data_IF_584591543130
#
_entry.id   IF_584591543130
#
_cell.length_a   1.000
_cell.length_b   1.000
_cell.length_c   1.000
_cell.angle_alpha   90.00
_cell.angle_beta   90.00
_cell.angle_gamma   90.00
#
_symmetry.space_group_name_H-M   'P 1'
#
loop_
_entity.id
_entity.type
_entity.pdbx_description
1 polymer ?
#
# COMPACT_ATOMS: atom_id res chain seq x y z
N UNK A 1 13.25 40.57 -51.21
CA UNK A 1 13.80 40.68 -49.78
C UNK A 1 12.34 40.26 -48.83
N UNK A 2 11.36 39.26 -48.79
CA UNK A 2 9.93 38.62 -47.85
C UNK A 2 10.50 37.27 -47.52
N UNK A 3 11.08 37.10 -46.23
CA UNK A 3 10.97 35.67 -45.58
C UNK A 3 10.52 34.50 -45.39
N UNK A 4 10.63 33.53 -45.84
CA UNK A 4 9.23 32.51 -45.91
C UNK A 4 10.06 32.19 -44.14
N UNK A 5 8.95 32.36 -43.17
CA UNK A 5 8.86 31.90 -42.10
C UNK A 5 8.13 30.49 -42.09
N UNK A 6 9.43 29.39 -42.10
CA UNK A 6 8.86 28.12 -41.67
C UNK A 6 8.76 27.74 -40.25
N UNK A 7 7.30 27.74 -39.89
CA UNK A 7 6.89 27.27 -38.43
C UNK A 7 6.97 25.67 -38.24
N UNK A 8 8.47 25.02 -37.86
CA UNK A 8 8.20 23.54 -37.61
C UNK A 8 7.33 23.35 -36.40
N UNK A 9 6.42 22.94 -36.25
CA UNK A 9 5.63 22.52 -35.05
C UNK A 9 6.45 20.73 -34.85
N UNK A 10 7.19 21.06 -33.86
CA UNK A 10 7.63 19.61 -33.09
C UNK A 10 6.65 19.12 -32.15
N UNK A 11 6.13 18.10 -32.74
CA UNK A 11 5.28 17.43 -31.90
C UNK A 11 6.02 16.18 -31.06
N UNK A 12 6.14 16.96 -29.82
CA UNK A 12 7.30 15.87 -28.69
C UNK A 12 5.90 14.86 -28.55
N UNK A 13 6.72 13.63 -28.51
CA UNK A 13 5.72 11.63 -28.60
C UNK A 13 5.49 11.84 -26.45
N UNK A 14 4.09 12.39 -26.48
CA UNK A 14 3.58 12.36 -25.39
C UNK A 14 3.40 10.91 -24.97
N UNK A 15 4.93 10.23 -24.52
CA UNK A 15 5.09 9.06 -24.00
C UNK A 15 3.63 8.61 -22.53
N UNK A 16 3.31 8.00 -22.67
CA UNK A 16 2.18 8.30 -21.23
C UNK A 16 2.87 7.52 -20.05
N UNK A 17 2.41 8.04 -18.98
CA UNK A 17 3.16 7.79 -17.92
C UNK A 17 2.75 6.30 -17.48
N UNK A 18 3.00 5.76 -17.88
CA UNK A 18 3.16 4.27 -17.47
C UNK A 18 3.09 4.07 -15.99
N UNK A 19 2.26 3.31 -15.21
CA UNK A 19 2.32 3.40 -13.81
C UNK A 19 3.66 2.53 -13.99
N UNK A 20 4.42 3.01 -13.01
CA UNK A 20 6.07 2.66 -12.50
C UNK A 20 5.86 0.78 -11.82
N UNK A 21 6.00 0.30 -12.33
CA UNK A 21 5.84 -1.17 -12.02
C UNK A 21 5.91 -1.19 -10.48
N UNK A 22 5.05 -1.88 -9.92
CA UNK A 22 4.75 -2.08 -8.65
C UNK A 22 5.95 -2.75 -7.68
N UNK A 23 7.02 -2.44 -7.22
CA UNK A 23 8.57 -3.05 -6.55
C UNK A 23 7.80 -4.17 -6.03
N UNK A 24 8.47 -6.00 -6.14
CA UNK A 24 8.47 -6.92 -5.34
C UNK A 24 8.58 -6.75 -4.12
N UNK A 25 8.06 -7.61 -3.24
CA UNK A 25 8.27 -7.66 -2.18
C UNK A 25 9.69 -8.44 -1.56
N UNK A 26 10.78 -7.76 -1.15
CA UNK A 26 12.24 -8.21 -1.26
C UNK A 26 11.65 -9.95 0.07
N UNK A 27 12.60 -10.25 -0.02
CA UNK A 27 12.80 -11.99 0.74
C UNK A 27 13.20 -11.26 1.91
N UNK A 28 13.15 -12.08 2.91
CA UNK A 28 13.44 -11.60 4.64
C UNK A 28 12.64 -10.53 5.33
N UNK A 29 13.03 -9.80 5.81
CA UNK A 29 12.41 -8.62 6.60
C UNK A 29 12.89 -7.51 5.68
N UNK A 30 11.91 -6.67 5.31
CA UNK A 30 11.61 -5.13 3.97
C UNK A 30 10.44 -4.94 4.10
N UNK A 31 10.62 -3.65 3.23
CA UNK A 31 9.24 -2.86 3.67
C UNK A 31 8.87 -2.59 2.16
N UNK A 32 7.86 -1.62 1.86
CA UNK A 32 7.28 -1.28 0.83
C UNK A 32 6.13 -0.19 0.59
N UNK A 33 6.63 0.78 0.05
CA UNK A 33 5.31 1.86 0.05
C UNK A 33 4.13 1.68 -0.88
N UNK A 34 3.14 1.73 -0.97
CA UNK A 34 2.03 1.79 -1.05
C UNK A 34 1.24 3.25 -1.63
N UNK A 35 0.68 3.51 -2.58
CA UNK A 35 0.21 4.88 -2.80
C UNK A 35 1.12 5.76 -2.70
N UNK A 36 0.86 7.01 -3.13
CA UNK A 36 1.77 8.47 -3.54
C UNK A 36 1.48 9.46 -2.33
N UNK A 37 2.38 10.58 -2.36
CA UNK A 37 2.11 11.68 -1.82
C UNK A 37 2.24 11.48 -0.05
N UNK A 38 1.15 12.17 0.51
CA UNK A 38 0.88 12.20 1.85
C UNK A 38 -0.11 11.10 2.07
N UNK A 39 -0.75 10.21 1.27
CA UNK A 39 -1.61 9.23 1.35
C UNK A 39 -0.87 7.55 1.34
N UNK A 40 0.47 7.93 1.16
CA UNK A 40 1.31 6.74 0.97
C UNK A 40 1.53 6.23 2.75
N UNK A 41 1.28 4.49 2.39
CA UNK A 41 1.01 3.82 3.55
C UNK A 41 2.59 2.94 3.67
N UNK A 42 3.61 3.35 4.47
CA UNK A 42 4.58 2.46 4.77
C UNK A 42 3.74 1.16 5.18
N UNK A 43 4.61 -0.30 4.26
CA UNK A 43 4.13 -1.51 4.91
C UNK A 43 5.52 -2.59 4.84
N UNK A 44 5.60 -2.93 6.36
CA UNK A 44 6.60 -3.90 6.48
C UNK A 44 5.99 -4.89 6.31
N UNK A 45 7.05 -5.43 5.86
CA UNK A 45 6.71 -7.06 5.04
C UNK A 45 7.89 -8.20 5.57
N UNK A 46 7.32 -9.53 5.49
CA UNK A 46 8.07 -10.69 5.95
C UNK A 46 7.90 -11.49 4.65
N UNK A 47 8.98 -11.99 3.75
CA UNK A 47 8.65 -13.27 2.58
C UNK A 47 9.73 -14.06 3.06
N UNK A 48 8.77 -15.38 2.95
CA UNK A 48 9.87 -16.94 3.67
C UNK A 48 10.96 -16.99 2.45
N UNK A 49 11.83 -17.15 2.53
CA UNK A 49 13.22 -18.09 1.91
C UNK A 49 12.72 -18.73 0.78
N UNK A 50 12.71 -18.45 -1.04
CA UNK A 50 11.99 -19.18 -1.81
C UNK A 50 10.79 -19.31 -2.03
N UNK A 51 9.82 -17.90 -1.36
CA UNK A 51 8.09 -18.03 -1.69
C UNK A 51 7.85 -18.28 -2.95
N UNK A 52 7.06 -18.76 -3.44
CA UNK A 52 6.36 -18.62 -4.36
C UNK A 52 5.01 -18.29 -4.65
N UNK A 53 4.13 -18.90 -3.88
CA UNK A 53 2.90 -19.22 -3.97
C UNK A 53 2.46 -19.41 -2.23
N UNK A 54 1.43 -18.92 -1.72
CA UNK A 54 1.32 -19.52 -0.21
C UNK A 54 0.10 -17.85 -0.06
N UNK A 55 -0.42 -18.12 1.44
CA UNK A 55 -1.02 -17.27 1.90
C UNK A 55 -0.55 -15.86 2.04
N UNK A 56 -1.19 -14.82 2.37
CA UNK A 56 -0.71 -12.82 2.57
C UNK A 56 -1.17 -13.30 3.99
N UNK A 57 -0.47 -12.59 5.36
CA UNK A 57 -1.45 -12.48 6.34
C UNK A 57 -0.89 -10.98 6.71
N UNK A 58 -2.28 -10.33 6.94
CA UNK A 58 -2.92 -8.52 6.88
C UNK A 58 -2.22 -8.68 8.22
N UNK A 59 -1.58 -7.57 8.46
CA UNK A 59 -1.11 -7.32 9.79
C UNK A 59 -1.55 -6.26 10.98
N UNK A 60 -2.57 -6.04 11.02
CA UNK A 60 -2.85 -4.45 11.53
C UNK A 60 -2.66 -4.11 13.23
N UNK A 61 -1.71 -3.26 13.45
CA UNK A 61 -0.92 -2.81 14.85
C UNK A 61 -2.10 -2.53 15.54
N UNK A 62 -2.07 -2.45 16.89
CA UNK A 62 -2.85 -1.26 17.89
C UNK A 62 -2.55 -0.32 18.32
N UNK A 63 -3.55 0.47 19.45
CA UNK A 63 -2.64 1.78 19.78
C UNK A 63 -1.14 2.37 19.78
N UNK A 64 -0.84 0.82 20.08
CA UNK A 64 1.26 1.75 20.11
C UNK A 64 1.75 1.79 18.55
N UNK A 65 0.88 1.98 17.78
CA UNK A 65 1.42 1.82 16.43
C UNK A 65 2.73 1.46 16.04
N UNK A 66 3.07 0.06 16.63
CA UNK A 66 4.38 -0.37 16.31
C UNK A 66 4.53 -1.42 15.15
N UNK A 67 4.06 -1.20 13.68
CA UNK A 67 3.81 -1.78 13.09
C UNK A 67 4.58 -3.09 12.32
N UNK A 68 5.86 -2.60 12.20
CA UNK A 68 7.04 -3.45 12.67
C UNK A 68 7.43 -4.59 13.55
N UNK A 69 7.32 -4.29 14.49
CA UNK A 69 6.66 -5.38 15.92
C UNK A 69 5.70 -6.41 15.63
N UNK A 70 4.53 -5.96 14.77
CA UNK A 70 3.67 -7.14 14.53
C UNK A 70 4.03 -7.77 13.23
N UNK A 71 4.91 -7.52 12.44
CA UNK A 71 5.40 -8.20 11.23
C UNK A 71 6.73 -8.92 12.06
N UNK A 72 7.15 -8.43 13.22
CA UNK A 72 8.61 -9.12 13.83
C UNK A 72 7.78 -10.93 14.37
N UNK A 73 6.46 -10.19 15.19
CA UNK A 73 6.14 -11.59 15.62
C UNK A 73 4.89 -12.28 15.06
N UNK A 74 4.51 -11.82 14.02
CA UNK A 74 4.02 -13.09 12.72
C UNK A 74 5.15 -13.94 12.09
N UNK A 75 6.80 -13.61 12.32
CA UNK A 75 7.84 -14.31 11.64
C UNK A 75 7.52 -15.42 11.44
N UNK A 76 7.16 -16.23 13.21
CA UNK A 76 7.39 -17.57 13.21
C UNK A 76 5.91 -18.15 12.62
N UNK A 77 4.98 -17.91 12.44
CA UNK A 77 3.83 -18.06 11.54
C UNK A 77 3.76 -18.16 10.19
N UNK A 78 4.65 -17.00 9.70
CA UNK A 78 5.20 -17.00 8.03
C UNK A 78 5.56 -17.91 7.64
N UNK A 79 6.75 -18.59 8.55
CA UNK A 79 7.82 -19.53 8.38
C UNK A 79 6.40 -21.26 8.26
N UNK A 80 5.97 -21.23 9.29
CA UNK A 80 5.10 -22.51 9.76
C UNK A 80 4.14 -22.64 8.75
N UNK A 81 3.48 -21.37 7.68
CA UNK A 81 2.49 -21.74 6.48
C UNK A 81 3.11 -21.84 5.58
N UNK A 82 3.89 -21.08 4.92
CA UNK A 82 4.81 -20.34 4.17
C UNK A 82 3.96 -19.30 3.24
N UNK A 83 3.79 -18.23 4.21
CA UNK A 83 3.06 -17.58 3.75
C UNK A 83 3.92 -15.62 3.60
N UNK A 84 3.26 -14.92 2.67
CA UNK A 84 3.72 -13.56 3.34
C UNK A 84 3.45 -12.74 4.42
N UNK A 85 3.88 -11.92 5.14
CA UNK A 85 3.33 -11.03 5.83
C UNK A 85 3.38 -9.38 5.92
N UNK A 86 2.49 -8.67 5.75
CA UNK A 86 2.35 -7.14 5.61
C UNK A 86 1.72 -6.80 6.82
N UNK A 87 2.70 -5.69 7.04
CA UNK A 87 1.85 -4.77 8.45
C UNK A 87 2.11 -3.43 7.96
N UNK A 88 0.75 -3.12 7.41
CA UNK A 88 0.52 -1.42 7.07
C UNK A 88 1.10 -0.92 8.31
N UNK A 89 1.78 0.42 7.90
CA UNK A 89 1.71 1.10 9.24
C UNK A 89 0.75 2.45 9.23
N UNK A 90 -0.20 2.94 9.56
CA UNK A 90 -0.48 3.94 10.51
C UNK A 90 -0.17 4.75 11.15
N UNK A 91 0.22 5.70 11.20
CA UNK A 91 1.05 6.50 11.86
C UNK A 91 0.11 7.16 12.97
N UNK A 92 0.24 7.96 14.40
CA UNK A 92 -0.38 8.83 14.71
C UNK A 92 -0.85 10.44 14.34
N UNK A 93 -0.02 10.79 13.55
CA UNK A 93 -0.18 11.74 13.32
C UNK A 93 -0.93 12.52 12.25
N UNK A 94 -1.08 11.37 11.14
CA UNK A 94 -2.26 10.91 10.14
C UNK A 94 -3.28 10.52 10.38
N UNK A 95 -3.23 9.36 11.54
CA UNK A 95 -4.35 8.76 11.66
C UNK A 95 -4.56 8.42 13.48
N UNK A 96 -4.83 9.38 14.02
CA UNK A 96 -5.88 9.88 14.76
C UNK A 96 -6.51 8.15 15.29
N UNK A 97 -7.01 8.03 16.45
CA UNK A 97 -7.81 6.13 16.90
C UNK A 97 -8.46 6.09 16.15
N UNK A 98 -9.69 7.18 15.89
CA UNK A 98 -10.92 7.47 15.40
C UNK A 98 -10.32 7.19 14.13
N UNK A 99 -9.84 7.88 13.33
CA UNK A 99 -9.40 7.30 12.12
C UNK A 99 -8.62 6.29 11.58
N UNK A 100 -8.05 5.64 11.93
CA UNK A 100 -7.39 4.31 12.42
C UNK A 100 -8.29 3.23 12.42
N UNK A 101 -8.81 3.17 13.45
CA UNK A 101 -9.53 1.63 14.19
C UNK A 101 -11.00 1.84 13.80
N UNK A 102 -11.73 3.16 13.93
CA UNK A 102 -12.79 2.96 13.54
C UNK A 102 -13.32 3.49 12.11
N UNK A 103 -12.05 3.65 11.34
CA UNK A 103 -12.59 3.88 10.05
C UNK A 103 -12.85 5.72 9.63
N UNK A 104 -12.74 6.72 10.66
CA UNK A 104 -13.02 7.78 10.38
C UNK A 104 -14.96 8.18 9.54
N UNK A 105 -15.51 6.85 9.79
CA UNK A 105 -16.84 7.08 9.24
C UNK A 105 -17.70 8.10 9.61
N UNK A 106 -17.80 8.75 11.16
CA UNK A 106 -18.43 8.94 12.05
C UNK A 106 -17.26 10.16 12.51
N UNK A 107 -18.16 11.90 12.20
CA UNK A 107 -18.00 12.78 12.94
C UNK A 107 -18.04 12.86 14.32
N UNK A 108 -17.23 13.97 15.29
CA UNK A 108 -17.70 14.04 16.51
C UNK A 108 -19.41 13.75 17.03
N UNK A 109 -20.17 14.39 15.76
CA UNK A 109 -21.83 14.79 16.67
C UNK A 109 -22.24 13.51 15.68
N UNK A 110 -21.61 12.52 15.68
CA UNK A 110 -22.26 11.26 14.77
C UNK A 110 -23.03 11.38 13.04
N UNK A 111 -22.20 12.41 12.70
CA UNK A 111 -22.83 12.53 11.07
C UNK A 111 -21.66 11.62 10.11
N UNK A 112 -21.88 11.16 8.89
CA UNK A 112 -21.23 10.46 8.58
C UNK A 112 -19.92 11.77 7.55
N UNK A 113 -19.18 11.04 6.95
CA UNK A 113 -17.81 11.62 6.73
C UNK A 113 -17.89 11.45 5.34
N UNK A 114 -17.51 12.39 4.80
CA UNK A 114 -17.08 12.00 3.21
C UNK A 114 -16.39 10.78 3.05
N UNK A 115 -16.97 9.76 1.67
CA UNK A 115 -16.11 8.21 1.95
C UNK A 115 -14.74 8.74 1.22
N UNK A 116 -14.42 9.71 1.06
CA UNK A 116 -12.84 9.84 0.63
C UNK A 116 -11.87 10.46 2.03
N UNK A 117 -12.70 10.72 3.08
CA UNK A 117 -11.85 10.94 4.32
C UNK A 117 -11.54 9.44 5.07
N UNK A 118 -12.23 8.93 4.49
CA UNK A 118 -12.59 7.35 5.15
C UNK A 118 -10.71 6.95 5.34
N UNK A 119 -10.86 5.72 6.04
CA UNK A 119 -9.22 5.27 6.39
C UNK A 119 -9.49 3.54 5.78
N UNK A 120 -10.86 3.07 5.62
CA UNK A 120 -10.66 1.81 5.11
C UNK A 120 -9.90 1.37 3.95
N UNK A 121 -11.07 2.27 3.03
CA UNK A 121 -10.56 2.72 1.44
C UNK A 121 -9.06 2.65 1.24
N UNK A 122 -7.96 3.43 2.20
CA UNK A 122 -6.71 3.16 2.12
C UNK A 122 -6.20 1.72 2.45
N UNK A 123 -6.93 1.06 3.58
CA UNK A 123 -6.38 -0.67 3.76
C UNK A 123 -6.50 -1.49 2.96
N UNK A 124 -7.95 -1.31 2.11
CA UNK A 124 -8.18 -2.12 1.13
C UNK A 124 -7.16 -1.43 0.01
N UNK A 125 -6.65 -0.53 -0.65
CA UNK A 125 -5.42 -0.32 -1.41
C UNK A 125 -4.82 -0.86 -0.89
N UNK A 126 -3.94 -0.71 0.10
CA UNK A 126 -2.62 -1.78 0.64
C UNK A 126 -3.12 -2.89 0.28
N UNK A 127 -4.29 -3.82 0.55
CA UNK A 127 -4.50 -5.08 0.72
C UNK A 127 -4.43 -5.08 -1.19
N UNK A 128 -4.74 -5.14 -2.16
CA UNK A 128 -5.09 -4.95 -3.49
C UNK A 128 -3.85 -4.81 -3.98
N UNK A 129 -2.59 -3.72 -3.29
CA UNK A 129 -1.20 -3.15 -4.52
C UNK A 129 -0.30 -4.46 -3.78
N UNK A 130 -0.55 -5.19 -2.44
CA UNK A 130 0.64 -6.41 -2.08
C UNK A 130 -0.11 -7.35 -2.56
N UNK A 131 -1.28 -7.57 -2.61
CA UNK A 131 -1.86 -8.81 -3.71
C UNK A 131 -1.15 -9.19 -5.14
N UNK A 132 -1.11 -7.47 -6.00
CA UNK A 132 -0.99 -7.71 -6.93
C UNK A 132 0.72 -7.60 -7.01
N UNK A 133 1.63 -7.35 -6.32
CA UNK A 133 3.32 -7.37 -5.86
C UNK A 133 3.33 -9.03 -5.93
N UNK A 134 2.69 -10.01 -4.97
CA UNK A 134 2.92 -11.23 -5.23
C UNK A 134 1.75 -12.10 -6.12
N UNK A 135 1.47 -11.61 -7.26
CA UNK A 135 1.46 -12.28 -8.32
C UNK A 135 -0.19 -13.15 -8.65
N UNK A 136 -1.37 -12.23 -7.80
CA UNK A 136 -2.49 -12.62 -8.06
C UNK A 136 -3.50 -12.40 -7.20
N UNK A 137 -4.29 -11.02 -7.36
CA UNK A 137 -5.84 -10.95 -6.85
C UNK A 137 -7.10 -11.70 -7.18
N UNK A 138 -7.42 -12.94 -7.59
CA UNK A 138 -8.15 -13.94 -7.61
C UNK A 138 -7.75 -15.34 -6.60
N UNK A 139 -7.18 -15.31 -5.83
CA UNK A 139 -6.43 -16.09 -4.97
C UNK A 139 -8.06 -16.83 -4.70
N UNK A 140 -8.38 -18.32 -4.43
CA UNK A 140 -9.38 -19.00 -4.30
C UNK A 140 -9.22 -18.84 -2.95
N UNK A 141 -10.25 -18.17 -1.91
CA UNK A 141 -10.32 -18.58 -0.77
C UNK A 141 -11.26 -19.22 -0.10
#
# INVERSE_FOLDING_TARGET
MRLLDFLVLAILPVFPLGAAPSVAIPEGKGEVKVGEGERAIQVYTYKPKGFSNGPIFFVFHGAKRNAEDYRDWSIALAEKHHAVVAAPFFDQERFLAHLYSWGGILTKDGKLRDRKDWSYPMATQVIQDILKREGDPKREH
#
